data_IF_794702484675
#
_entry.id   IF_794702484675
#
_cell.length_a   1.000
_cell.length_b   1.000
_cell.length_c   1.000
_cell.angle_alpha   90.00
_cell.angle_beta   90.00
_cell.angle_gamma   90.00
#
_symmetry.space_group_name_H-M   'P 1'
#
loop_
_entity.id
_entity.type
_entity.pdbx_description
1 polymer ?
#
# COMPACT_ATOMS: atom_id res chain seq x y z
N UNK A 1 4.48 28.71 -14.88
CA UNK A 1 4.50 27.86 -14.58
C UNK A 1 5.44 26.81 -14.81
N UNK A 2 6.14 26.72 -15.61
CA UNK A 2 6.77 25.55 -16.03
C UNK A 2 7.91 25.40 -15.14
N UNK A 3 8.17 26.23 -14.21
CA UNK A 3 9.51 26.31 -12.81
C UNK A 3 8.61 25.94 -11.85
N UNK A 4 7.81 25.15 -11.53
CA UNK A 4 6.71 24.99 -10.41
C UNK A 4 6.71 23.29 -10.59
N UNK A 5 6.23 23.46 -11.63
CA UNK A 5 6.23 21.96 -12.44
C UNK A 5 7.65 20.78 -12.69
N UNK A 6 8.51 21.66 -12.91
CA UNK A 6 9.85 20.84 -13.10
C UNK A 6 10.38 20.45 -11.26
N UNK A 7 9.68 21.36 -10.46
CA UNK A 7 10.08 21.18 -8.80
C UNK A 7 9.30 20.30 -8.62
N UNK A 8 8.35 20.06 -8.64
CA UNK A 8 6.99 18.64 -8.23
C UNK A 8 7.65 17.53 -8.99
N UNK A 9 8.06 16.96 -10.31
CA UNK A 9 8.83 15.80 -10.17
C UNK A 9 10.05 15.37 -9.97
N UNK A 10 10.83 16.76 -9.76
CA UNK A 10 12.25 16.74 -8.91
C UNK A 10 12.02 16.33 -7.44
N UNK A 11 10.96 16.24 -6.83
CA UNK A 11 10.82 16.34 -5.23
C UNK A 11 10.21 14.64 -5.73
N UNK A 12 8.90 14.59 -6.16
CA UNK A 12 9.00 12.70 -6.14
C UNK A 12 10.06 12.06 -6.34
N UNK A 13 10.78 12.59 -7.06
CA UNK A 13 11.82 11.40 -7.88
C UNK A 13 12.86 10.93 -6.01
N UNK A 14 13.13 12.31 -5.81
CA UNK A 14 13.60 12.29 -4.33
C UNK A 14 13.02 11.34 -3.49
N UNK A 15 11.66 11.54 -3.04
CA UNK A 15 10.86 10.99 -2.26
C UNK A 15 10.97 9.67 -2.14
N UNK A 16 10.87 9.31 -3.75
CA UNK A 16 10.88 7.78 -4.19
C UNK A 16 11.96 7.06 -4.25
N UNK A 17 13.04 7.72 -4.12
CA UNK A 17 14.78 7.43 -3.94
C UNK A 17 15.02 7.27 -2.77
N UNK A 18 14.56 8.15 -1.56
CA UNK A 18 14.71 8.20 0.05
C UNK A 18 13.78 6.96 -0.07
N UNK A 19 12.86 6.99 -0.42
CA UNK A 19 11.90 5.65 -0.15
C UNK A 19 12.11 3.86 -0.02
N UNK A 20 13.03 3.91 -1.54
CA UNK A 20 13.29 2.81 -2.15
C UNK A 20 14.79 2.32 -1.19
N UNK A 21 15.31 3.29 -0.67
CA UNK A 21 16.38 3.31 0.26
C UNK A 21 16.16 2.52 1.66
N UNK A 22 14.85 3.16 2.21
CA UNK A 22 14.26 2.20 3.75
C UNK A 22 13.77 0.88 3.23
N UNK A 23 12.24 1.12 2.11
CA UNK A 23 11.77 -0.25 2.09
C UNK A 23 11.92 -1.01 1.15
N UNK A 24 12.87 -0.85 0.06
CA UNK A 24 13.16 -1.52 -1.55
C UNK A 24 12.64 -1.05 -2.33
N UNK A 25 12.27 -1.45 -3.38
CA UNK A 25 11.68 -1.14 -4.88
C UNK A 25 10.25 -2.40 -5.08
N UNK A 26 8.96 -2.30 -3.88
CA UNK A 26 8.71 -3.31 -3.99
C UNK A 26 7.82 -3.97 -5.81
N UNK A 27 8.09 -5.10 -5.43
CA UNK A 27 7.44 -5.66 -6.77
C UNK A 27 5.55 -5.35 -7.08
N UNK A 28 5.22 -5.36 -8.18
CA UNK A 28 4.12 -5.34 -8.30
C UNK A 28 3.32 -6.99 -8.55
N UNK A 29 3.03 -7.57 -7.15
CA UNK A 29 2.27 -8.51 -7.28
C UNK A 29 0.53 -8.38 -7.62
N UNK A 30 0.59 -8.85 -8.68
CA UNK A 30 -0.94 -8.84 -8.79
C UNK A 30 -1.23 -10.08 -8.26
N UNK A 31 -2.01 -10.37 -7.50
CA UNK A 31 -2.81 -11.17 -6.28
C UNK A 31 -3.59 -11.94 -7.61
N UNK A 32 -4.78 -11.07 -8.99
CA UNK A 32 -5.77 -11.64 -9.41
C UNK A 32 -5.38 -11.09 -10.87
N UNK A 33 -5.13 -11.90 -11.22
CA UNK A 33 -5.02 -11.91 -12.96
C UNK A 33 -5.95 -11.61 -13.94
N UNK A 34 -7.62 -11.75 -13.35
CA UNK A 34 -8.83 -11.43 -14.05
C UNK A 34 -8.66 -9.68 -13.33
N UNK A 35 -8.96 -8.96 -14.28
CA UNK A 35 -9.30 -7.18 -14.54
C UNK A 35 -10.74 -7.22 -13.36
N UNK A 36 -11.93 -8.09 -14.21
CA UNK A 36 -12.96 -8.03 -13.35
C UNK A 36 -12.82 -8.30 -11.86
N UNK A 37 -12.79 -9.89 -11.78
CA UNK A 37 -12.04 -10.09 -9.92
C UNK A 37 -11.10 -8.83 -9.08
N UNK A 38 -10.33 -8.86 -9.97
CA UNK A 38 -9.69 -7.65 -9.59
C UNK A 38 -10.48 -6.53 -8.75
N UNK A 39 -11.38 -5.72 -10.07
CA UNK A 39 -12.70 -4.93 -9.49
C UNK A 39 -13.20 -5.65 -8.29
N UNK A 40 -13.42 -6.42 -8.67
CA UNK A 40 -14.03 -7.63 -6.92
C UNK A 40 -13.51 -7.24 -5.90
N UNK A 41 -12.60 -7.42 -5.31
CA UNK A 41 -11.41 -7.90 -4.63
C UNK A 41 -11.12 -6.41 -4.01
N UNK A 42 -10.74 -5.31 -5.05
CA UNK A 42 -10.58 -3.68 -4.88
C UNK A 42 -11.88 -2.99 -4.29
N UNK A 43 -13.36 -3.65 -4.58
CA UNK A 43 -14.13 -2.89 -3.77
C UNK A 43 -14.20 -3.77 -2.32
N UNK A 44 -13.73 -4.96 -2.29
CA UNK A 44 -14.24 -5.53 -1.04
C UNK A 44 -12.85 -4.92 -0.24
N UNK A 45 -11.61 -4.55 -0.63
CA UNK A 45 -10.76 -3.77 0.02
C UNK A 45 -11.16 -2.42 0.77
N UNK A 46 -11.96 -1.81 0.30
CA UNK A 46 -12.70 -0.09 0.55
C UNK A 46 -12.74 -0.37 2.13
N UNK A 47 -12.39 0.25 3.32
CA UNK A 47 -12.64 0.33 4.59
C UNK A 47 -12.93 -0.56 5.71
N UNK A 48 -11.55 -1.43 4.92
CA UNK A 48 -11.46 -3.09 5.87
C UNK A 48 -9.82 -2.77 5.75
N UNK A 49 -9.40 -4.06 7.15
CA UNK A 49 -8.48 -4.64 7.12
C UNK A 49 -8.04 -5.65 5.41
N UNK A 50 -6.50 -5.73 5.69
CA UNK A 50 -5.72 -6.69 4.16
C UNK A 50 -6.58 -8.30 5.03
N UNK A 51 -6.38 -8.53 5.88
CA UNK A 51 -6.78 -9.89 6.58
C UNK A 51 -8.40 -9.77 6.61
N UNK A 52 -9.09 -9.01 6.47
CA UNK A 52 -10.37 -9.16 6.48
C UNK A 52 -10.97 -9.31 4.86
N UNK A 53 -10.56 -8.28 3.98
CA UNK A 53 -10.56 -8.25 2.60
C UNK A 53 -10.30 -9.79 2.06
N UNK A 54 -9.40 -10.35 2.59
CA UNK A 54 -8.66 -11.89 1.93
C UNK A 54 -9.55 -12.59 2.52
N UNK A 55 -10.18 -13.01 3.43
CA UNK A 55 -11.11 -13.89 4.17
C UNK A 55 -12.56 -13.60 3.43
N UNK A 56 -13.19 -12.21 3.25
CA UNK A 56 -13.92 -11.28 2.63
C UNK A 56 -13.66 -12.57 0.76
N UNK A 57 -12.91 -12.31 0.26
CA UNK A 57 -12.62 -12.73 -1.08
C UNK A 57 -12.54 -14.45 -0.94
N UNK A 58 -11.94 -14.94 -0.25
CA UNK A 58 -11.83 -16.62 -0.27
C UNK A 58 -13.14 -16.79 -0.06
N UNK A 59 -14.06 -16.57 0.88
CA UNK A 59 -15.52 -17.13 1.31
C UNK A 59 -16.25 -17.13 -0.01
N UNK A 60 -16.62 -15.80 -0.82
CA UNK A 60 -16.89 -15.66 -2.21
C UNK A 60 -16.20 -15.89 -2.90
N UNK A 61 -15.32 -16.45 -3.15
CA UNK A 61 -14.30 -17.05 -4.62
C UNK A 61 -14.85 -18.53 -3.99
N UNK A 62 -14.98 -18.96 -3.23
CA UNK A 62 -15.54 -20.46 -2.92
C UNK A 62 -17.17 -20.66 -2.70
N UNK A 63 -17.85 -19.64 -2.63
CA UNK A 63 -19.35 -20.15 -2.95
C UNK A 63 -19.42 -19.43 -4.28
N UNK A 64 -19.50 -18.36 -4.79
CA UNK A 64 -19.18 -18.19 -6.47
C UNK A 64 -17.68 -18.21 -7.45
N UNK A 65 -17.52 -19.49 -7.65
CA UNK A 65 -16.54 -19.92 -8.09
C UNK A 65 -15.93 -19.16 -9.96
N UNK A 66 -17.36 -18.58 -10.18
CA UNK A 66 -16.96 -18.41 -11.74
C UNK A 66 -17.84 -17.17 -11.87
N UNK A 67 -17.36 -15.55 -12.48
CA UNK A 67 -18.45 -14.30 -12.84
C UNK A 67 -19.59 -14.95 -12.61
N UNK A 68 -19.95 -15.82 -13.98
CA UNK A 68 -21.55 -15.59 -14.00
C UNK A 68 -22.15 -16.48 -12.81
N UNK A 69 -21.94 -17.29 -11.69
CA UNK A 69 -22.37 -17.49 -10.52
C UNK A 69 -22.45 -16.38 -10.18
N UNK A 70 -21.20 -15.48 -9.68
CA UNK A 70 -20.92 -14.68 -8.79
C UNK A 70 -22.42 -13.02 -8.92
N UNK A 71 -22.32 -13.20 -10.54
CA UNK A 71 -23.49 -11.70 -11.45
C UNK A 71 -24.82 -12.47 -11.30
N UNK A 72 -24.87 -14.11 -10.86
CA UNK A 72 -26.33 -14.73 -11.09
C UNK A 72 -27.05 -14.33 -9.28
N UNK A 73 -25.98 -14.44 -8.30
CA UNK A 73 -26.15 -14.46 -6.42
C UNK A 73 -27.36 -12.98 -6.44
N UNK A 74 -28.44 -13.65 -5.34
CA UNK A 74 -28.42 -12.98 -4.74
C UNK A 74 -27.93 -11.96 -3.55
N UNK A 75 -28.46 -10.91 -3.68
CA UNK A 75 -27.29 -9.63 -2.65
C UNK A 75 -27.77 -10.20 -1.59
N UNK A 76 -28.58 -10.90 -0.88
CA UNK A 76 -28.47 -11.67 0.63
C UNK A 76 -27.82 -12.09 0.65
N UNK A 77 -27.32 -13.46 -0.20
CA UNK A 77 -26.21 -14.39 -0.54
C UNK A 77 -24.92 -13.99 -0.48
N UNK A 78 -24.65 -12.44 -1.31
CA UNK A 78 -23.42 -12.27 -1.46
C UNK A 78 -22.92 -11.08 -0.25
N UNK A 79 -24.31 -10.27 0.12
CA UNK A 79 -24.04 -9.68 1.43
C UNK A 79 -23.43 -10.34 2.96
N UNK A 80 -23.91 -11.91 3.27
CA UNK A 80 -23.44 -12.78 3.96
C UNK A 80 -22.19 -13.06 3.88
N UNK A 81 -22.18 -13.70 2.64
CA UNK A 81 -20.41 -14.61 1.69
C UNK A 81 -19.36 -13.11 2.36
N UNK A 82 -19.42 -12.35 2.39
CA UNK A 82 -18.37 -10.97 2.52
C UNK A 82 -18.75 -9.92 3.69
N UNK A 83 -19.14 -10.52 4.72
CA UNK A 83 -19.89 -10.05 5.97
C UNK A 83 -18.58 -9.70 6.71
N UNK A 84 -17.84 -10.35 6.58
CA UNK A 84 -16.50 -10.21 7.48
C UNK A 84 -15.65 -9.34 6.93
N UNK A 85 -15.86 -8.83 5.55
CA UNK A 85 -15.08 -7.17 5.25
C UNK A 85 -15.89 -6.12 5.15
N UNK A 86 -16.73 -6.06 6.32
CA UNK A 86 -17.47 -4.79 6.53
C UNK A 86 -18.00 -4.13 5.44
N UNK A 87 -19.31 -2.92 5.31
CA UNK A 87 -20.32 -2.81 4.70
C UNK A 87 -20.18 -3.60 3.41
N UNK A 88 -20.77 -4.67 4.09
CA UNK A 88 -21.40 -6.09 2.77
C UNK A 88 -22.64 -5.31 2.27
N UNK A 89 -23.61 -4.65 2.65
CA UNK A 89 -24.53 -4.35 1.50
C UNK A 89 -24.29 -3.53 0.47
N UNK A 90 -23.40 -1.91 0.71
CA UNK A 90 -22.93 -1.70 -0.23
C UNK A 90 -21.91 -1.85 -1.13
N UNK A 91 -21.57 -2.83 -0.81
CA UNK A 91 -20.53 -3.26 -1.46
C UNK A 91 -20.73 -4.66 -2.24
N UNK A 92 -22.06 -5.44 -2.10
CA UNK A 92 -22.62 -6.72 -2.86
C UNK A 92 -23.20 -5.49 -3.49
N UNK A 93 -23.73 -4.60 -3.62
CA UNK A 93 -24.62 -3.43 -5.04
C UNK A 93 -24.01 -3.21 -5.75
N UNK A 94 -22.26 -2.50 -5.33
CA UNK A 94 -21.23 -2.28 -5.96
C UNK A 94 -21.09 -3.41 -6.69
N UNK A 95 -20.46 -4.69 -6.51
CA UNK A 95 -20.29 -5.74 -6.99
C UNK A 95 -21.26 -5.94 -8.42
N UNK A 96 -22.56 -6.62 -7.47
CA UNK A 96 -23.27 -6.92 -8.75
C UNK A 96 -24.02 -5.99 -9.86
N UNK A 97 -23.74 -4.42 -9.32
CA UNK A 97 -24.00 -3.46 -10.15
C UNK A 97 -22.85 -3.60 -11.44
N UNK A 98 -21.81 -3.44 -10.80
CA UNK A 98 -20.54 -3.54 -11.89
C UNK A 98 -20.81 -5.04 -12.64
N UNK A 99 -20.58 -5.83 -12.33
CA UNK A 99 -20.75 -7.40 -13.00
C UNK A 99 -22.03 -6.76 -13.79
N UNK A 100 -23.43 -6.27 -13.67
CA UNK A 100 -24.53 -6.64 -14.70
C UNK A 100 -23.97 -5.50 -15.87
N UNK A 101 -24.00 -4.05 -15.51
CA UNK A 101 -23.17 -3.19 -16.16
C UNK A 101 -22.21 -4.04 -17.74
N UNK A 102 -21.41 -4.40 -17.27
CA UNK A 102 -19.70 -4.86 -17.64
C UNK A 102 -20.52 -6.30 -18.80
N UNK A 103 -21.50 -7.06 -18.21
CA UNK A 103 -22.40 -7.96 -19.33
C UNK A 103 -23.31 -7.14 -20.41
N UNK A 104 -24.01 -6.34 -19.78
CA UNK A 104 -25.07 -5.45 -20.86
C UNK A 104 -24.26 -5.42 -21.73
N UNK A 105 -22.79 -3.88 -21.59
CA UNK A 105 -22.26 -3.61 -22.37
C UNK A 105 -21.21 -4.20 -23.13
N UNK A 106 -21.05 -5.47 -22.89
CA UNK A 106 -19.67 -6.33 -23.27
C UNK A 106 -20.40 -7.95 -23.93
N UNK A 107 -21.37 -8.11 -23.65
CA UNK A 107 -21.66 -9.11 -23.85
C UNK A 107 -21.70 -10.45 -22.41
N UNK A 108 -20.40 -10.67 -22.02
CA UNK A 108 -19.84 -10.84 -21.12
C UNK A 108 -19.16 -10.56 -20.26
N UNK A 109 -18.02 -10.66 -19.42
CA UNK A 109 -17.29 -10.43 -18.02
C UNK A 109 -16.11 -9.98 -18.39
N UNK A 110 -15.67 -9.03 -18.95
CA UNK A 110 -14.73 -8.52 -19.74
C UNK A 110 -14.09 -7.29 -19.53
N UNK A 111 -13.37 -6.80 -19.06
CA UNK A 111 -12.66 -5.34 -19.09
C UNK A 111 -11.44 -4.86 -20.38
N UNK A 112 -10.81 -6.46 -20.22
CA UNK A 112 -9.50 -6.51 -21.38
C UNK A 112 -9.29 -5.35 -22.81
N UNK A 113 -10.60 -4.88 -22.75
CA UNK A 113 -10.78 -3.24 -23.71
C UNK A 113 -10.36 -2.38 -23.33
N UNK A 114 -10.24 -2.08 -22.34
CA UNK A 114 -8.83 -0.61 -21.27
C UNK A 114 -8.01 -0.67 -21.92
N UNK A 115 -7.10 -1.96 -22.45
CA UNK A 115 -6.01 -1.87 -22.22
C UNK A 115 -5.65 -0.85 -23.72
N UNK A 116 -6.23 -0.76 -24.35
CA UNK A 116 -6.19 0.39 -25.56
C UNK A 116 -6.72 1.79 -25.45
N UNK A 117 -7.46 1.65 -24.01
CA UNK A 117 -7.84 3.04 -23.64
C UNK A 117 -7.22 4.11 -23.26
N UNK A 118 -6.93 5.77 -23.58
CA UNK A 118 -6.38 6.77 -22.60
C UNK A 118 -6.85 6.29 -21.45
N UNK A 119 -5.98 6.68 -20.55
CA UNK A 119 -5.79 6.36 -19.25
C UNK A 119 -7.05 7.63 -18.55
N UNK A 120 -7.33 8.86 -19.34
CA UNK A 120 -8.36 9.46 -18.03
C UNK A 120 -9.62 8.69 -18.99
N UNK A 121 -9.83 8.61 -20.11
CA UNK A 121 -11.23 7.13 -20.53
C UNK A 121 -11.43 6.44 -19.89
N UNK A 122 -10.26 5.72 -19.85
CA UNK A 122 -10.56 3.96 -18.64
C UNK A 122 -10.86 4.81 -17.79
N UNK A 123 -10.06 5.44 -16.79
CA UNK A 123 -10.76 5.96 -15.72
C UNK A 123 -12.06 6.62 -15.55
N UNK A 124 -12.90 7.32 -16.35
CA UNK A 124 -13.97 7.93 -16.60
C UNK A 124 -14.91 6.80 -16.62
N UNK A 125 -14.48 5.91 -17.40
CA UNK A 125 -15.18 4.77 -17.52
C UNK A 125 -15.64 3.86 -15.77
N UNK A 126 -14.28 3.49 -15.28
CA UNK A 126 -14.59 3.00 -14.19
C UNK A 126 -14.84 3.69 -12.90
N UNK A 127 -15.03 4.82 -12.79
CA UNK A 127 -15.49 5.99 -12.09
C UNK A 127 -16.96 6.12 -12.41
N UNK A 128 -17.81 5.49 -13.54
CA UNK A 128 -18.94 5.93 -13.46
C UNK A 128 -19.37 3.68 -12.78
N UNK A 129 -19.02 3.38 -12.56
CA UNK A 129 -19.39 2.18 -11.50
C UNK A 129 -19.57 2.88 -10.53
N UNK A 130 -20.83 2.28 -9.54
CA UNK A 130 -21.36 2.43 -8.61
C UNK A 130 -20.45 1.98 -7.48
N UNK A 131 -19.97 2.55 -6.66
CA UNK A 131 -19.22 2.68 -5.56
C UNK A 131 -17.52 2.46 -5.90
N UNK A 132 -16.94 2.99 -7.03
CA UNK A 132 -15.92 2.87 -7.83
C UNK A 132 -15.66 4.10 -7.83
N UNK A 133 -15.10 4.79 -6.61
CA UNK A 133 -14.05 6.18 -7.13
C UNK A 133 -12.77 5.50 -7.65
N UNK A 134 -11.99 7.36 -7.98
CA UNK A 134 -10.52 7.59 -8.45
C UNK A 134 -9.28 6.48 -8.17
N UNK A 135 -9.95 6.35 -6.27
CA UNK A 135 -8.91 5.23 -5.58
C UNK A 135 -9.02 4.39 -6.40
N UNK A 136 -10.10 3.74 -6.17
CA UNK A 136 -10.16 2.10 -6.79
C UNK A 136 -10.15 2.02 -8.33
N UNK A 137 -10.39 2.92 -9.35
CA UNK A 137 -10.06 3.06 -10.52
C UNK A 137 -8.89 2.83 -10.65
N UNK A 138 -7.91 4.02 -10.31
CA UNK A 138 -6.43 3.93 -10.35
C UNK A 138 -5.81 2.47 -9.62
N UNK A 139 -6.35 1.69 -8.93
CA UNK A 139 -5.93 0.51 -8.57
C UNK A 139 -5.95 -0.43 -9.55
N UNK A 140 -6.75 -0.63 -10.13
CA UNK A 140 -7.52 -1.44 -10.87
C UNK A 140 -6.57 -0.93 -12.29
N UNK A 141 -6.46 0.10 -12.89
CA UNK A 141 -5.61 0.67 -14.03
C UNK A 141 -4.07 0.40 -13.59
N UNK A 142 -3.77 0.25 -12.57
CA UNK A 142 -2.20 0.31 -12.09
C UNK A 142 -1.88 -0.75 -12.00
N UNK A 143 -2.59 -2.26 -11.65
CA UNK A 143 -2.06 -3.42 -10.47
C UNK A 143 -2.48 -4.13 -11.84
N UNK A 144 -3.80 -4.17 -12.83
CA UNK A 144 -4.18 -4.96 -13.36
C UNK A 144 -4.19 -4.70 -15.60
N UNK A 145 -3.73 -3.58 -15.66
CA UNK A 145 -3.42 -3.09 -16.77
C UNK A 145 -1.79 -2.36 -17.11
N UNK A 146 -1.54 -2.14 -15.56
CA UNK A 146 -0.05 -1.73 -15.88
C UNK A 146 0.10 -0.09 -16.49
N UNK A 147 -1.11 0.30 -16.56
CA UNK A 147 -1.12 2.08 -17.02
C UNK A 147 -0.33 2.76 -15.37
N UNK A 148 -0.04 4.16 -16.05
CA UNK A 148 0.86 4.81 -15.31
C UNK A 148 -0.36 6.01 -14.14
N UNK A 149 -1.59 5.11 -13.62
CA UNK A 149 -2.40 5.58 -13.13
C UNK A 149 -1.84 5.74 -11.36
N UNK A 150 -1.83 7.39 -10.75
CA UNK A 150 -1.30 6.99 -9.30
C UNK A 150 -2.17 7.07 -8.04
N UNK A 151 -2.64 5.99 -7.45
CA UNK A 151 -3.61 5.47 -6.40
C UNK A 151 -3.04 6.61 -4.93
N UNK A 152 -4.13 7.14 -5.01
CA UNK A 152 -4.14 8.18 -3.44
C UNK A 152 -4.82 7.59 -2.38
N UNK A 153 -4.41 6.91 -1.03
CA UNK A 153 -5.35 6.39 -0.20
C UNK A 153 -5.62 7.67 0.54
N UNK A 154 -5.88 7.21 1.88
CA UNK A 154 -5.91 8.12 3.09
C UNK A 154 -4.56 8.25 3.52
N UNK A 155 -3.79 7.22 4.01
CA UNK A 155 -2.29 7.27 3.82
C UNK A 155 -0.98 8.56 3.16
N UNK A 156 -1.29 8.19 1.67
CA UNK A 156 -0.34 8.55 0.59
C UNK A 156 -0.98 10.05 0.82
N UNK A 157 -1.90 10.08 0.76
CA UNK A 157 -2.47 11.51 0.71
C UNK A 157 -2.19 12.50 2.43
N UNK A 158 -2.29 12.07 3.94
CA UNK A 158 -1.41 12.92 4.38
C UNK A 158 -0.10 12.82 4.50
N UNK A 159 0.45 12.11 3.89
CA UNK A 159 2.27 11.91 3.93
C UNK A 159 2.93 13.21 2.49
N UNK A 160 1.90 13.19 1.65
CA UNK A 160 2.05 14.12 0.33
C UNK A 160 1.47 15.73 0.96
N UNK A 161 0.62 15.58 2.05
CA UNK A 161 0.37 16.82 2.29
C UNK A 161 1.45 17.87 3.43
N UNK A 162 2.19 16.51 4.29
CA UNK A 162 2.82 16.82 5.28
C UNK A 162 4.15 17.04 4.91
N UNK A 163 4.81 16.28 3.40
CA UNK A 163 5.56 17.31 2.20
C UNK A 163 5.42 18.18 1.75
N UNK A 164 3.93 18.75 2.04
CA UNK A 164 3.89 19.90 0.81
C UNK A 164 4.07 19.70 -0.86
N UNK A 165 3.82 18.06 -0.70
CA UNK A 165 3.80 17.75 -2.64
C UNK A 165 1.90 18.07 -3.03
N UNK A 166 1.24 18.33 -2.38
CA UNK A 166 0.00 18.80 -2.51
C UNK A 166 -0.61 19.74 -1.28
N UNK A 167 -1.41 20.72 -1.95
CA UNK A 167 -2.33 21.21 -1.23
C UNK A 167 -3.04 20.59 0.09
N UNK A 168 -2.83 21.18 1.13
CA UNK A 168 -3.45 20.91 2.80
C UNK A 168 -4.98 20.46 2.30
N UNK A 169 -5.77 21.35 1.41
CA UNK A 169 -7.32 21.33 1.06
C UNK A 169 -7.67 20.12 0.23
N UNK A 170 -6.78 19.57 -0.36
CA UNK A 170 -6.46 18.32 -1.47
C UNK A 170 -7.39 17.44 -0.71
N UNK A 171 -8.82 16.66 -1.72
CA UNK A 171 -8.96 15.57 -1.98
C UNK A 171 -8.20 14.46 -2.25
N UNK A 172 -8.64 13.12 -2.04
CA UNK A 172 -8.10 11.98 -2.50
C UNK A 172 -7.89 12.34 -4.01
N UNK A 173 -9.25 12.45 -4.82
CA UNK A 173 -9.16 12.32 -6.22
C UNK A 173 -8.33 13.90 -6.84
N UNK A 174 -8.28 14.86 -6.16
CA UNK A 174 -7.28 16.08 -6.57
C UNK A 174 -6.05 15.72 -6.42
N UNK A 175 -5.49 15.14 -5.32
CA UNK A 175 -4.11 15.02 -5.26
C UNK A 175 -3.61 13.72 -6.63
N UNK A 176 -4.45 12.48 -6.26
CA UNK A 176 -3.83 11.49 -7.40
C UNK A 176 -3.96 12.18 -8.90
N UNK A 177 -4.75 12.93 -9.38
CA UNK A 177 -4.80 13.53 -10.68
C UNK A 177 -3.76 14.74 -10.72
N UNK A 178 -3.19 15.31 -9.80
CA UNK A 178 -2.30 16.65 -9.80
C UNK A 178 -0.50 16.00 -9.72
N UNK A 179 -0.67 14.91 -8.45
CA UNK A 179 0.94 13.80 -8.55
C UNK A 179 0.95 13.17 -10.02
N UNK A 180 0.23 12.26 -10.16
CA UNK A 180 -0.18 11.57 -11.21
C UNK A 180 0.68 11.96 -12.75
N UNK A 181 0.94 12.87 -13.35
CA UNK A 181 1.91 12.99 -14.57
C UNK A 181 3.37 13.49 -13.68
N UNK A 182 3.71 13.60 -12.85
CA UNK A 182 4.81 14.23 -12.15
C UNK A 182 5.87 12.98 -11.65
N UNK A 183 4.89 11.70 -11.32
CA UNK A 183 5.26 10.54 -11.21
C UNK A 183 6.23 9.32 -12.36
N UNK A 184 7.33 9.23 -11.91
CA UNK A 184 8.02 8.91 -13.06
C UNK A 184 7.47 7.22 -13.66
N UNK A 185 7.98 7.38 -15.35
CA UNK A 185 7.36 6.06 -15.60
C UNK A 185 7.97 4.57 -14.83
N UNK A 186 6.94 3.38 -14.34
CA UNK A 186 7.04 2.23 -14.23
C UNK A 186 7.30 2.92 -12.28
N UNK A 187 7.20 4.04 -11.64
CA UNK A 187 7.23 4.21 -10.03
C UNK A 187 6.13 4.32 -9.72
N UNK A 188 4.86 4.55 -10.49
CA UNK A 188 3.63 5.13 -9.67
C UNK A 188 3.78 3.72 -8.83
N UNK A 189 3.50 2.11 -9.13
CA UNK A 189 3.22 1.53 -8.20
C UNK A 189 4.34 1.29 -6.80
N UNK A 190 5.32 1.18 -6.69
CA UNK A 190 6.22 1.19 -5.92
C UNK A 190 6.36 2.57 -4.95
N UNK A 191 5.92 3.36 -5.50
CA UNK A 191 5.73 5.20 -4.73
C UNK A 191 4.76 4.95 -3.99
N UNK A 192 3.51 4.70 -4.55
CA UNK A 192 2.26 4.35 -4.30
C UNK A 192 2.57 3.23 -3.35
N UNK A 193 3.12 2.39 -3.11
CA UNK A 193 2.82 0.82 -1.82
C UNK A 193 4.19 1.69 -0.66
N UNK A 194 5.26 2.32 -1.24
CA UNK A 194 6.04 2.98 -0.15
C UNK A 194 5.05 4.12 0.64
N UNK A 195 4.50 4.74 -0.05
CA UNK A 195 4.27 6.36 0.87
C UNK A 195 2.57 5.26 1.94
N UNK A 196 2.15 4.58 1.23
CA UNK A 196 1.21 3.93 1.95
C UNK A 196 1.69 2.99 2.98
N UNK A 197 2.68 2.22 2.72
CA UNK A 197 3.30 1.80 4.02
C UNK A 197 4.04 2.90 4.95
N UNK A 198 4.88 3.94 4.15
CA UNK A 198 5.04 4.63 5.51
C UNK A 198 4.17 5.82 6.23
N UNK A 199 2.96 5.82 6.09
CA UNK A 199 1.73 6.50 6.00
C UNK A 199 1.01 5.47 7.31
N UNK A 200 1.67 3.91 7.28
CA UNK A 200 0.84 3.21 8.34
C UNK A 200 1.98 2.95 9.33
N UNK A 201 3.42 3.21 8.99
CA UNK A 201 4.57 2.34 9.82
C UNK A 201 4.41 3.73 11.06
N UNK A 202 4.90 4.92 9.63
CA UNK A 202 6.26 6.04 10.27
C UNK A 202 5.08 7.30 10.83
N UNK A 203 4.49 7.52 9.59
CA UNK A 203 3.77 9.02 9.35
C UNK A 203 2.42 8.89 9.85
N UNK A 204 1.93 8.29 11.15
CA UNK A 204 0.74 8.14 11.07
C UNK A 204 -0.32 9.31 11.75
N UNK A 205 -1.19 9.48 11.55
CA UNK A 205 -1.84 10.90 11.85
C UNK A 205 -2.10 11.34 13.46
N UNK A 206 -1.97 10.65 14.36
CA UNK A 206 -1.12 10.96 15.81
C UNK A 206 -0.25 10.78 15.88
N UNK A 207 0.36 11.30 16.61
CA UNK A 207 1.98 10.75 17.08
C UNK A 207 3.08 10.07 15.86
N UNK A 208 3.25 11.12 14.82
CA UNK A 208 3.95 9.93 13.61
C UNK A 208 5.60 10.73 14.82
N UNK A 209 6.13 9.11 13.99
CA UNK A 209 7.38 9.17 14.38
C UNK A 209 8.66 9.84 13.45
N UNK A 210 8.98 11.12 13.46
CA UNK A 210 9.35 11.63 12.63
C UNK A 210 11.05 11.77 12.85
N UNK A 211 11.66 11.36 13.81
CA UNK A 211 13.26 10.84 14.05
C UNK A 211 13.44 9.55 13.32
N UNK A 212 12.69 8.83 13.14
CA UNK A 212 12.79 7.73 11.93
C UNK A 212 12.60 7.72 11.04
N UNK A 213 11.72 8.32 10.39
CA UNK A 213 11.65 9.09 9.08
C UNK A 213 12.22 9.18 8.18
N UNK A 214 12.55 8.29 6.99
CA UNK A 214 13.33 8.47 6.04
C UNK A 214 13.34 9.41 5.23
N UNK A 215 12.15 10.10 5.01
CA UNK A 215 11.49 11.98 4.55
C UNK A 215 11.79 13.30 5.72
N UNK A 216 12.47 12.42 6.74
CA UNK A 216 12.81 14.38 7.40
C UNK A 216 13.51 15.04 7.11
N UNK A 217 14.63 14.88 5.78
CA UNK A 217 14.97 15.74 5.44
C UNK A 217 14.71 16.30 4.71
N UNK A 218 13.81 15.95 4.28
CA UNK A 218 12.57 16.73 2.96
C UNK A 218 11.34 17.23 3.23
N UNK A 219 11.24 16.89 4.43
CA UNK A 219 9.62 16.98 5.12
C UNK A 219 9.58 18.42 5.69
N UNK A 220 8.45 19.38 5.28
CA UNK A 220 8.32 20.51 6.12
C UNK A 220 8.26 20.18 7.51
N UNK A 221 6.74 19.56 7.30
CA UNK A 221 6.00 19.28 8.79
C UNK A 221 6.88 18.40 9.99
N UNK A 222 7.84 17.18 9.48
CA UNK A 222 8.67 16.92 9.64
C UNK A 222 10.05 17.55 10.48
N UNK A 223 10.71 18.44 10.32
CA UNK A 223 11.22 19.54 10.44
C UNK A 223 10.78 20.47 11.52
N UNK A 224 9.28 21.21 11.32
CA UNK A 224 8.71 21.39 12.41
C UNK A 224 8.09 20.60 13.69
N UNK A 225 7.71 19.53 13.71
CA UNK A 225 7.65 18.84 14.52
C UNK A 225 9.31 18.60 15.29
N UNK A 226 9.88 18.54 15.11
CA UNK A 226 11.39 17.97 15.49
C UNK A 226 12.10 19.44 16.53
N UNK A 227 11.60 19.94 15.36
CA UNK A 227 11.72 21.73 16.40
C UNK A 227 10.98 21.76 17.66
N UNK A 228 9.97 21.66 17.39
CA UNK A 228 8.98 21.86 18.69
C UNK A 228 8.86 20.46 19.73
N UNK A 229 9.54 19.46 19.39
CA UNK A 229 9.90 19.16 20.15
C UNK A 229 10.95 17.76 19.72
N UNK A 230 11.92 18.07 20.48
CA UNK A 230 13.63 17.38 20.33
C UNK A 230 12.94 16.25 20.64
N UNK A 231 13.77 15.49 20.10
CA UNK A 231 14.11 14.06 20.29
C UNK A 231 14.71 14.11 21.83
N UNK A 232 14.23 13.19 22.93
CA UNK A 232 15.46 13.12 24.13
C UNK A 232 16.64 12.92 23.09
N UNK A 233 17.38 13.16 23.70
CA UNK A 233 19.08 13.40 23.88
C UNK A 233 19.19 11.67 24.24
N UNK A 234 18.99 10.45 23.61
CA UNK A 234 19.76 9.83 24.34
C UNK A 234 21.25 9.37 24.62
N UNK A 235 21.05 10.10 25.62
CA UNK A 235 22.77 9.90 26.41
C UNK A 235 23.54 8.44 25.90
N UNK A 236 24.27 8.73 24.69
CA UNK A 236 25.16 7.27 24.94
C UNK A 236 25.98 7.33 26.65
N UNK A 237 25.45 6.63 27.29
CA UNK A 237 26.23 5.97 28.86
C UNK A 237 27.44 6.26 28.46
N UNK A 238 27.97 6.99 29.63
CA UNK A 238 29.51 7.24 29.70
C UNK A 238 30.26 5.29 29.62
N UNK A 239 30.88 5.25 28.16
CA UNK A 239 31.54 3.96 28.66
C UNK A 239 32.71 3.97 29.69
N UNK A 240 32.13 3.55 31.06
CA UNK A 240 32.95 2.88 31.67
C UNK A 240 33.94 1.56 31.70
N UNK A 241 35.32 1.93 31.20
CA UNK A 241 35.92 0.94 30.66
C UNK A 241 36.24 0.52 32.87
N UNK A 242 35.02 -0.71 32.79
CA UNK A 242 36.09 -1.54 34.18
C UNK A 242 37.22 -2.24 33.21
N UNK A 243 38.24 -2.14 34.06
CA UNK A 243 39.59 -2.79 34.06
C UNK A 243 39.55 -4.03 34.50
N UNK A 244 39.30 -5.17 33.98
CA UNK A 244 39.11 -6.65 34.62
C UNK A 244 40.61 -6.99 34.85
N UNK A 245 40.81 -6.75 35.91
CA UNK A 245 42.03 -7.14 37.08
C UNK A 245 42.27 -8.92 36.43
N UNK A 246 42.89 -9.17 35.30
CA UNK A 246 43.60 -10.85 35.59
C UNK A 246 44.53 -11.20 37.17
N UNK A 247 43.81 -12.00 37.88
CA UNK A 247 44.45 -12.46 38.64
C UNK A 247 44.64 -13.67 38.12
N UNK A 248 45.85 -14.07 37.79
CA UNK A 248 46.41 -15.38 37.79
C UNK A 248 46.36 -16.16 38.72
N UNK A 249 46.02 -18.07 38.61
CA UNK A 249 45.81 -19.30 39.41
C UNK A 249 46.62 -20.39 38.30
N UNK A 250 47.83 -20.55 38.56
CA UNK A 250 48.12 -21.84 38.02
C UNK A 250 48.02 -23.16 38.56
N UNK A 251 48.41 -24.26 38.10
CA UNK A 251 49.03 -24.92 38.21
C UNK A 251 47.50 -26.85 38.29
N UNK A 252 47.42 -27.40 37.72
CA UNK A 252 47.14 -28.99 38.30
C UNK A 252 46.53 -29.33 36.48
N UNK A 253 47.77 -30.18 36.06
CA UNK A 253 47.08 -31.57 35.16
C UNK A 253 47.39 -32.88 36.08
N UNK A 254 47.48 -34.30 35.81
CA UNK A 254 46.66 -34.28 34.39
C UNK A 254 45.82 -35.91 34.95
N UNK A 255 45.52 -36.69 34.13
CA UNK A 255 44.69 -37.79 33.93
C UNK A 255 43.53 -37.95 33.51
N UNK A 256 42.99 -38.88 32.78
CA UNK A 256 43.39 -39.92 31.89
C UNK A 256 42.55 -41.09 31.61
N UNK A 257 42.35 -41.59 30.60
CA UNK A 257 41.43 -42.53 29.94
C UNK A 257 40.79 -42.99 29.90
N UNK A 258 39.75 -43.63 28.49
CA UNK A 258 39.02 -44.40 28.30
C UNK A 258 37.81 -44.07 27.62
N UNK A 259 37.38 -44.23 26.06
CA UNK A 259 37.26 -44.97 25.69
C UNK A 259 35.58 -46.04 25.61
N UNK A 260 34.88 -46.07 24.82
CA UNK A 260 34.13 -46.90 24.26
C UNK A 260 32.47 -46.34 24.10
N UNK A 261 31.77 -46.33 23.25
CA UNK A 261 31.76 -47.46 22.02
C UNK A 261 30.08 -47.66 22.06
N UNK A 262 29.71 -47.75 20.79
CA UNK A 262 27.92 -48.56 20.49
C UNK A 262 27.50 -47.20 20.31
N UNK A 263 26.88 -47.00 19.04
CA UNK A 263 26.03 -48.15 17.84
C UNK A 263 24.51 -48.78 18.81
N UNK A 264 23.89 -48.06 17.96
CA UNK A 264 22.61 -48.54 17.60
C UNK A 264 21.66 -47.45 16.63
#
# INVERSE_FOLDING_TARGET
MAGAVRGLSARLREVSGLLAGRFGRPEICVHETDPVRNLVLTILSQNTTDANRDRAYGRLAKRFPTLPALAAAQASELEEAIRVGGLAKAKAKAILGALARIREERGGYSLGFLRGMPLPEAREYLTSFPGVGVKTANILLLFSFGMPAFPVDTHVLRVTKRLGLVPGTSTLAKAALSLEPHVETGDHGPLHLNLSRLGREVCRPRDPRCAECPLLTVCPEGKRRMKAHPAPVRNALPGGLRSVRLEGHATGGPGGVAARGGAQ
#
